data_IF_294369008068
#
_entry.id   IF_294369008068
#
_cell.length_a   1.000
_cell.length_b   1.000
_cell.length_c   1.000
_cell.angle_alpha   90.00
_cell.angle_beta   90.00
_cell.angle_gamma   90.00
#
_symmetry.space_group_name_H-M   'P 1'
#
loop_
_entity.id
_entity.type
_entity.pdbx_description
1 polymer ?
#
# COMPACT_ATOMS: atom_id res chain seq x y z
N UNK A 1 -11.47 -5.17 -11.79
CA UNK A 1 -11.52 -6.49 -11.29
C UNK A 1 -10.82 -6.15 -10.12
N UNK A 2 -11.14 -5.64 -9.24
CA UNK A 2 -10.31 -5.51 -8.24
C UNK A 2 -9.43 -6.69 -7.16
N UNK A 3 -8.54 -6.32 -7.23
CA UNK A 3 -7.56 -7.75 -6.25
C UNK A 3 -8.44 -7.26 -4.78
N UNK A 4 -9.54 -7.31 -4.37
CA UNK A 4 -9.53 -7.65 -3.16
C UNK A 4 -8.81 -8.44 -2.14
N UNK A 5 -7.67 -7.99 -1.55
CA UNK A 5 -6.30 -8.69 -0.88
C UNK A 5 -7.19 -9.99 -0.40
N UNK A 6 -7.13 -11.32 -0.50
CA UNK A 6 -7.44 -12.47 0.33
C UNK A 6 -6.46 -12.49 1.86
N UNK A 7 -5.27 -11.57 1.53
CA UNK A 7 -4.37 -11.85 2.40
C UNK A 7 -4.58 -10.56 3.59
N UNK A 8 -4.35 -10.38 4.68
CA UNK A 8 -4.37 -9.33 5.81
C UNK A 8 -3.14 -8.21 5.23
N UNK A 9 -3.68 -6.85 5.52
CA UNK A 9 -2.69 -6.00 4.76
C UNK A 9 -2.50 -5.75 6.04
N UNK A 10 -0.44 -5.80 5.87
CA UNK A 10 0.41 -5.51 7.14
C UNK A 10 0.23 -3.99 7.54
N UNK A 11 -0.02 -3.17 6.01
CA UNK A 11 -0.26 -1.68 6.73
C UNK A 11 -0.61 -1.21 5.78
N UNK A 12 -1.18 -0.29 5.85
CA UNK A 12 -1.64 1.18 5.29
C UNK A 12 -1.32 2.12 4.96
N UNK A 13 -1.30 2.74 4.21
CA UNK A 13 -0.45 4.27 4.12
C UNK A 13 -1.38 5.58 3.02
N UNK A 14 -2.01 6.28 3.50
CA UNK A 14 -2.20 7.23 2.96
C UNK A 14 -1.80 8.87 2.84
N UNK A 15 -1.75 9.42 2.10
CA UNK A 15 -1.51 10.96 1.80
C UNK A 15 -2.53 12.13 2.25
N UNK A 16 -1.60 12.03 3.99
CA UNK A 16 -3.13 12.82 4.49
C UNK A 16 -2.97 14.30 3.44
N UNK A 17 -2.35 15.17 2.92
CA UNK A 17 -2.57 16.11 2.72
C UNK A 17 -2.97 16.10 1.00
N UNK A 18 -3.28 15.32 0.43
CA UNK A 18 -3.69 14.85 -1.44
C UNK A 18 -4.11 13.53 -1.27
N UNK A 19 -4.75 13.45 -0.46
CA UNK A 19 -6.36 12.33 -0.53
C UNK A 19 -6.44 11.19 -1.73
N UNK A 20 -6.45 12.07 -2.89
CA UNK A 20 -7.10 11.78 -4.14
C UNK A 20 -5.53 11.75 -4.95
N UNK A 21 -4.07 11.10 -4.51
CA UNK A 21 -3.45 10.12 -4.63
C UNK A 21 -3.39 8.99 -4.15
N UNK A 22 -4.22 8.41 -3.68
CA UNK A 22 -4.88 7.11 -3.34
C UNK A 22 -3.94 6.28 -2.10
N UNK A 23 -3.90 5.37 -2.03
CA UNK A 23 -3.05 4.71 -0.63
C UNK A 23 -1.90 3.77 -1.18
N UNK A 24 -1.17 3.31 -0.56
CA UNK A 24 0.05 2.19 -0.42
C UNK A 24 -0.56 1.43 0.20
N UNK A 25 -0.66 0.39 0.24
CA UNK A 25 -1.08 -0.92 0.94
C UNK A 25 0.26 -2.16 0.74
N UNK A 26 0.73 -2.51 1.73
CA UNK A 26 1.75 -3.68 1.79
C UNK A 26 0.92 -4.98 2.87
N UNK A 27 1.72 -5.70 2.12
CA UNK A 27 0.62 -7.28 2.33
C UNK A 27 1.69 -8.29 2.49
N UNK A 28 1.72 -9.05 2.99
CA UNK A 28 2.59 -10.34 2.57
C UNK A 28 2.17 -11.54 1.52
N UNK A 29 2.50 -11.89 0.23
CA UNK A 29 2.18 -12.84 -0.86
C UNK A 29 2.50 -13.85 -0.16
N UNK A 30 1.95 -14.79 -0.35
CA UNK A 30 1.86 -16.51 -0.15
C UNK A 30 3.56 -17.60 -0.18
N UNK A 31 4.66 -16.67 -1.16
CA UNK A 31 5.98 -17.26 -1.16
C UNK A 31 6.62 -16.62 -0.33
N UNK A 32 6.04 -16.07 1.08
CA UNK A 32 6.70 -15.43 1.96
C UNK A 32 7.58 -14.00 1.72
N UNK A 33 7.41 -13.57 0.57
CA UNK A 33 7.63 -12.04 0.22
C UNK A 33 6.91 -10.96 0.19
N UNK A 34 7.07 -9.86 0.62
CA UNK A 34 5.81 -8.63 0.72
C UNK A 34 5.75 -8.05 -1.04
N UNK A 35 4.70 -7.64 -0.97
CA UNK A 35 4.38 -6.58 -1.69
C UNK A 35 3.99 -5.17 -1.39
N UNK A 36 4.05 -4.09 -1.96
CA UNK A 36 3.82 -3.03 -1.80
C UNK A 36 2.89 -2.16 -3.05
N UNK A 37 1.49 -2.55 -3.03
CA UNK A 37 1.18 -2.04 -4.11
C UNK A 37 0.20 -0.36 -3.70
N UNK A 38 1.00 0.85 -4.74
CA UNK A 38 0.01 2.22 -4.91
C UNK A 38 -1.40 1.74 -5.40
N UNK A 39 -2.73 2.08 -4.95
CA UNK A 39 -3.62 1.92 -5.53
C UNK A 39 -4.37 3.31 -5.18
N UNK A 40 -4.90 3.57 -6.27
CA UNK A 40 -5.39 5.56 -6.59
C UNK A 40 -7.04 4.60 -7.05
N UNK A 41 -8.20 5.86 -6.72
CA UNK A 41 -9.16 5.37 -6.83
C UNK A 41 -9.51 6.27 -7.86
N UNK A 42 -9.82 5.47 -9.38
CA UNK A 42 -10.60 5.91 -10.70
C UNK A 42 -12.01 6.70 -10.52
N UNK A 43 -11.88 7.78 -11.45
CA UNK A 43 -13.50 8.02 -11.45
C UNK A 43 -14.81 7.55 -11.81
N UNK A 44 -14.81 6.50 -11.85
CA UNK A 44 -15.95 5.56 -11.99
C UNK A 44 -16.03 4.41 -10.18
N UNK A 45 -15.28 4.92 -9.17
CA UNK A 45 -15.04 4.48 -8.37
C UNK A 45 -14.04 3.27 -8.41
N UNK A 46 -13.75 2.60 -9.26
CA UNK A 46 -12.90 1.53 -9.00
C UNK A 46 -11.50 2.11 -8.24
N UNK A 47 -11.03 1.03 -7.75
CA UNK A 47 -9.51 0.90 -7.15
C UNK A 47 -8.63 0.40 -8.58
N UNK A 48 -7.33 0.84 -8.68
CA UNK A 48 -6.44 0.54 -9.82
C UNK A 48 -5.30 0.36 -8.89
N UNK A 49 -4.82 -0.27 -9.00
CA UNK A 49 -3.04 -0.61 -8.88
C UNK A 49 -2.42 0.05 -9.69
N UNK A 50 -1.69 1.08 -9.47
CA UNK A 50 -0.58 1.85 -10.26
C UNK A 50 1.06 1.48 -10.29
N UNK A 51 0.83 1.67 -9.35
CA UNK A 51 3.08 0.93 -9.00
C UNK A 51 2.59 -0.13 -8.20
N UNK A 52 3.16 -1.27 -7.77
CA UNK A 52 3.78 -1.90 -7.52
C UNK A 52 5.48 -2.57 -7.40
N UNK A 53 5.91 -2.71 -5.97
CA UNK A 53 6.95 -2.97 -5.17
C UNK A 53 7.13 -4.37 -4.75
N UNK A 54 8.18 -5.13 -5.53
CA UNK A 54 8.42 -6.17 -4.38
C UNK A 54 9.36 -6.28 -3.35
N UNK A 55 8.88 -6.58 -2.11
CA UNK A 55 9.73 -6.28 -1.11
C UNK A 55 10.23 -7.81 -0.57
N UNK A 56 11.57 -8.01 0.02
CA UNK A 56 12.30 -9.15 -0.16
C UNK A 56 12.11 -9.75 1.36
N UNK A 57 11.22 -8.48 2.41
CA UNK A 57 11.46 -8.80 4.23
C UNK A 57 10.67 -7.71 4.53
N UNK A 58 10.38 -8.10 5.87
CA UNK A 58 9.39 -7.31 6.96
C UNK A 58 10.15 -6.14 6.79
N UNK A 59 11.75 -6.24 7.22
CA UNK A 59 12.49 -5.03 7.41
C UNK A 59 12.56 -4.11 6.08
N UNK A 60 12.72 -4.66 4.74
CA UNK A 60 12.33 -4.08 3.61
C UNK A 60 11.04 -3.34 3.91
N UNK A 61 9.99 -3.88 4.05
CA UNK A 61 8.59 -3.64 4.24
C UNK A 61 8.48 -2.42 5.44
N UNK A 62 9.30 -2.34 6.46
CA UNK A 62 9.20 -1.37 7.27
C UNK A 62 10.41 -0.15 6.71
N UNK A 63 11.47 -0.36 6.28
CA UNK A 63 11.94 0.95 5.54
C UNK A 63 11.24 1.60 4.29
N UNK A 64 10.21 0.64 3.80
CA UNK A 64 10.03 1.36 2.52
C UNK A 64 8.68 2.08 3.14
N UNK A 65 8.26 1.47 4.65
CA UNK A 65 7.03 2.43 5.12
C UNK A 65 7.25 3.94 5.57
N UNK A 66 8.65 4.26 6.18
CA UNK A 66 9.23 4.94 6.49
C UNK A 66 9.86 5.93 5.37
N UNK A 67 10.25 5.62 4.72
CA UNK A 67 11.00 5.90 3.17
C UNK A 67 9.20 6.78 3.03
N UNK A 68 8.01 6.28 2.19
CA UNK A 68 7.09 7.04 2.21
C UNK A 68 6.54 7.83 3.23
N UNK A 69 6.90 7.68 5.18
CA UNK A 69 6.05 8.91 5.67
C UNK A 69 7.19 9.99 5.52
N UNK A 70 8.39 10.03 5.16
CA UNK A 70 9.25 11.20 4.81
C UNK A 70 8.72 12.03 3.54
N UNK A 71 7.86 11.50 2.39
CA UNK A 71 6.94 12.33 1.27
C UNK A 71 5.55 12.24 1.84
N UNK A 72 5.25 12.28 3.52
CA UNK A 72 3.83 13.01 3.81
C UNK A 72 2.58 11.51 3.63
N UNK A 73 3.14 10.46 3.44
CA UNK A 73 2.40 9.58 3.70
C UNK A 73 2.54 8.69 5.07
N UNK A 74 1.02 8.40 5.73
CA UNK A 74 1.42 8.07 6.83
C UNK A 74 0.15 6.57 7.02
N UNK A 75 0.67 5.84 7.75
CA UNK A 75 -0.15 4.82 8.29
C UNK A 75 -1.16 4.94 9.32
N UNK A 76 -1.87 4.14 8.35
CA UNK A 76 -3.65 4.00 9.15
C UNK A 76 -3.66 2.51 9.06
N UNK A 77 -4.28 2.80 10.53
CA UNK A 77 -5.09 1.28 11.22
C UNK A 77 -6.79 1.26 10.62
N UNK A 78 -6.52 0.21 9.78
CA UNK A 78 -8.39 0.00 8.92
C UNK A 78 -8.52 -0.85 10.48
N UNK A 79 -9.61 0.10 11.41
CA UNK A 79 -10.74 -0.96 12.18
C UNK A 79 -11.06 -2.37 11.84
#
# INVERSE_FOLDING_TARGET
>A
MALLYKDPAIATLIHKQTPYRGKWVIYQAPDLLFNACHEVQQQNGDRKVVEQVSLQSLADAQAFSIYLSSYGWSRVWAP
#
